data_IF_046925657986
#
_entry.id   IF_046925657986
#
_cell.length_a   1.000
_cell.length_b   1.000
_cell.length_c   1.000
_cell.angle_alpha   90.00
_cell.angle_beta   90.00
_cell.angle_gamma   90.00
#
_symmetry.space_group_name_H-M   'P 1'
#
loop_
_entity.id
_entity.type
_entity.pdbx_description
1 polymer ?
#
# COMPACT_ATOMS: atom_id res chain seq x y z
N UNK A 1 -33.58 22.34 -4.03
CA UNK A 1 -32.35 21.36 -3.17
C UNK A 1 -32.76 20.03 -4.10
N UNK A 2 -31.34 19.54 -5.14
CA UNK A 2 -31.36 18.49 -5.26
C UNK A 2 -29.66 18.30 -5.38
N UNK A 3 -29.17 17.43 -5.01
CA UNK A 3 -27.59 17.12 -4.28
C UNK A 3 -27.58 16.21 -5.58
N UNK A 4 -27.04 16.23 -7.37
CA UNK A 4 -26.21 15.50 -8.01
C UNK A 4 -25.76 14.57 -7.85
N UNK A 5 -25.58 13.21 -7.65
CA UNK A 5 -24.75 12.29 -7.05
C UNK A 5 -23.63 12.10 -7.89
N UNK A 6 -22.46 12.20 -7.29
CA UNK A 6 -21.25 12.30 -8.20
C UNK A 6 -20.86 10.55 -8.56
N UNK A 7 -21.21 10.77 -9.90
CA UNK A 7 -21.17 9.42 -10.39
C UNK A 7 -19.16 8.85 -10.30
N UNK A 8 -19.60 7.99 -9.29
CA UNK A 8 -17.99 7.04 -9.26
C UNK A 8 -17.73 6.53 -10.19
N UNK A 9 -16.62 6.97 -11.45
CA UNK A 9 -16.18 6.57 -12.50
C UNK A 9 -15.34 4.89 -12.06
N UNK A 10 -15.87 3.80 -11.59
CA UNK A 10 -15.16 2.80 -11.47
C UNK A 10 -14.20 2.74 -12.66
N UNK A 11 -12.79 2.87 -12.17
CA UNK A 11 -11.38 2.35 -13.17
C UNK A 11 -11.64 1.52 -13.89
N UNK A 12 -11.86 0.52 -15.14
CA UNK A 12 -11.65 -0.44 -15.32
C UNK A 12 -10.21 -1.14 -15.17
N UNK A 13 -9.33 -1.74 -14.58
CA UNK A 13 -8.12 -2.07 -14.59
C UNK A 13 -7.90 -3.62 -15.48
N UNK A 14 -7.15 -2.76 -16.64
CA UNK A 14 -6.84 -4.02 -16.89
C UNK A 14 -5.84 -4.76 -16.62
N UNK A 15 -5.80 -6.43 -16.63
CA UNK A 15 -5.05 -7.06 -16.18
C UNK A 15 -3.39 -7.34 -16.51
N UNK A 16 -3.35 -6.73 -18.12
CA UNK A 16 -2.29 -6.40 -18.58
C UNK A 16 -1.11 -5.66 -18.02
N UNK A 17 -1.20 -4.47 -16.72
CA UNK A 17 0.04 -3.95 -15.97
C UNK A 17 -0.01 -4.61 -15.00
N UNK A 18 -0.22 -5.42 -14.64
CA UNK A 18 0.05 -6.59 -13.06
C UNK A 18 0.89 -7.59 -13.67
N UNK A 19 0.90 -7.55 -15.06
CA UNK A 19 2.03 -8.57 -15.40
C UNK A 19 3.43 -7.94 -15.96
N UNK A 20 3.10 -6.57 -15.66
CA UNK A 20 4.60 -6.07 -16.29
C UNK A 20 5.78 -5.86 -14.25
N UNK A 21 4.78 -5.30 -13.18
CA UNK A 21 5.06 -4.96 -11.80
C UNK A 21 5.37 -6.57 -11.60
N UNK A 22 4.93 -8.15 -11.56
CA UNK A 22 5.62 -8.94 -11.44
C UNK A 22 6.71 -9.18 -11.43
N UNK A 23 7.60 -8.68 -12.59
CA UNK A 23 8.74 -9.31 -13.56
C UNK A 23 10.18 -8.50 -12.47
N UNK A 24 9.70 -7.07 -11.96
CA UNK A 24 10.38 -6.47 -11.31
C UNK A 24 10.84 -7.06 -10.02
N UNK A 25 12.40 -7.37 -10.04
CA UNK A 25 12.52 -8.15 -8.65
C UNK A 25 13.29 -6.79 -7.73
N UNK A 26 12.99 -7.29 -6.25
CA UNK A 26 13.25 -6.71 -5.30
C UNK A 26 15.11 -6.11 -4.75
N UNK A 27 15.32 -5.30 -4.68
CA UNK A 27 17.32 -5.38 -4.55
C UNK A 27 17.37 -6.67 -3.05
N UNK A 28 18.34 -7.18 -3.35
CA UNK A 28 18.83 -8.03 -2.63
C UNK A 28 18.99 -7.39 -1.08
N UNK A 29 19.27 -6.30 -1.07
CA UNK A 29 20.04 -5.68 -0.06
C UNK A 29 18.76 -4.01 0.47
N UNK A 30 18.49 -3.74 1.05
CA UNK A 30 17.79 -2.62 1.89
C UNK A 30 18.23 -1.60 1.06
N UNK A 31 17.46 -0.36 0.91
CA UNK A 31 18.34 0.97 0.90
C UNK A 31 17.60 2.01 1.43
N UNK A 32 18.53 1.91 2.50
CA UNK A 32 17.69 3.03 3.65
C UNK A 32 17.87 4.67 3.26
N UNK A 33 18.96 5.05 2.21
CA UNK A 33 19.17 6.23 1.91
C UNK A 33 17.42 6.92 1.20
N UNK A 34 16.95 6.08 0.74
CA UNK A 34 15.67 6.24 0.44
C UNK A 34 14.87 6.87 1.29
N UNK A 35 13.68 7.68 1.18
CA UNK A 35 12.94 8.43 2.27
C UNK A 35 11.89 7.03 2.92
N UNK A 36 11.93 7.35 4.38
CA UNK A 36 10.80 6.46 4.77
C UNK A 36 9.84 6.29 4.82
N UNK A 37 9.23 4.83 4.06
CA UNK A 37 7.39 5.06 4.11
C UNK A 37 7.05 5.56 5.24
N UNK A 38 6.20 6.55 4.84
CA UNK A 38 5.26 7.15 5.36
C UNK A 38 3.45 6.79 5.66
N UNK A 39 2.68 6.14 5.74
CA UNK A 39 1.39 6.06 5.58
C UNK A 39 0.21 6.73 5.66
N UNK A 40 -0.55 7.59 4.85
CA UNK A 40 -1.48 8.11 4.69
C UNK A 40 -2.35 8.03 5.84
N UNK A 41 -2.91 8.96 6.51
CA UNK A 41 -3.63 8.67 7.67
C UNK A 41 -4.58 7.74 7.49
N UNK A 42 -5.52 7.70 6.59
CA UNK A 42 -6.65 7.00 5.99
C UNK A 42 -6.21 5.82 5.88
N UNK A 43 -5.33 5.93 5.57
CA UNK A 43 -4.11 4.17 5.20
C UNK A 43 -4.41 3.31 5.95
N UNK A 44 -3.44 4.02 7.12
CA UNK A 44 -3.78 3.32 8.51
C UNK A 44 -4.96 2.90 9.50
N UNK A 45 -5.80 3.86 9.12
CA UNK A 45 -6.84 3.35 9.70
C UNK A 45 -7.93 2.27 9.02
N UNK A 46 -7.50 2.09 7.39
CA UNK A 46 -8.39 1.07 7.02
C UNK A 46 -7.49 -0.32 7.02
N UNK A 47 -6.10 -0.36 7.25
CA UNK A 47 -5.36 -1.43 7.54
C UNK A 47 -5.81 -1.47 8.76
N UNK A 48 -5.57 -1.10 10.18
CA UNK A 48 -5.75 -1.13 11.27
C UNK A 48 -7.54 -1.98 11.55
N UNK A 49 -8.19 -1.68 10.51
CA UNK A 49 -9.75 -1.66 10.62
C UNK A 49 -10.16 -3.06 10.34
N UNK A 50 -9.14 -3.27 8.96
CA UNK A 50 -8.80 -4.83 8.48
C UNK A 50 -8.49 -6.06 9.79
N UNK A 51 -7.18 -5.29 10.34
CA UNK A 51 -6.85 -6.59 11.47
C UNK A 51 -7.45 -6.44 12.83
N UNK A 52 -8.51 -5.25 13.21
CA UNK A 52 -9.73 -5.54 13.52
C UNK A 52 -10.61 -6.79 13.61
N UNK A 53 -11.11 -6.41 12.58
CA UNK A 53 -12.37 -7.32 11.40
C UNK A 53 -11.85 -8.87 11.90
N UNK A 54 -10.41 -8.82 11.41
CA UNK A 54 -9.66 -10.28 11.52
C UNK A 54 -9.37 -10.92 12.74
N UNK A 55 -8.79 -10.17 13.38
CA UNK A 55 -8.09 -10.81 14.63
C UNK A 55 -8.79 -10.36 16.00
N UNK A 56 -9.73 -9.46 16.33
CA UNK A 56 -10.03 -8.70 17.12
C UNK A 56 -9.18 -7.25 17.62
N UNK A 57 -9.68 -6.34 18.19
CA UNK A 57 -9.27 -5.25 18.32
C UNK A 57 -7.82 -5.41 19.37
N UNK A 58 -7.55 -6.18 20.32
CA UNK A 58 -6.46 -6.62 20.99
C UNK A 58 -4.94 -6.61 20.26
N UNK A 59 -5.71 -7.90 19.81
CA UNK A 59 -4.30 -8.30 18.72
C UNK A 59 -3.85 -7.44 17.34
N UNK A 60 -4.85 -6.76 16.64
CA UNK A 60 -4.86 -5.98 16.06
C UNK A 60 -3.92 -4.48 16.42
N UNK A 61 -4.00 -3.83 18.09
CA UNK A 61 -3.12 -3.10 18.44
C UNK A 61 -1.87 -3.78 18.70
N UNK A 62 -1.88 -4.74 18.84
CA UNK A 62 -0.06 -5.33 19.50
C UNK A 62 0.49 -5.61 18.04
N UNK A 63 -0.24 -5.86 16.62
CA UNK A 63 0.92 -6.49 15.62
C UNK A 63 0.55 -5.56 14.82
N UNK A 64 0.02 -3.98 14.60
CA UNK A 64 -0.01 -3.04 13.83
C UNK A 64 1.23 -2.57 13.75
N UNK A 65 2.04 -2.21 14.98
CA UNK A 65 3.63 -1.37 15.29
C UNK A 65 4.37 -2.43 13.88
N UNK A 66 4.26 -3.65 14.08
CA UNK A 66 5.75 -4.68 13.33
C UNK A 66 5.20 -4.46 12.42
N UNK A 67 3.87 -4.72 12.07
CA UNK A 67 3.37 -4.78 10.18
C UNK A 67 3.93 -3.37 9.85
N UNK A 68 3.99 -2.20 10.53
CA UNK A 68 4.19 -0.95 9.81
C UNK A 68 5.65 -0.76 9.92
N UNK A 69 6.65 -1.53 10.45
CA UNK A 69 7.95 -1.59 10.39
C UNK A 69 8.06 -2.47 9.33
N UNK A 70 7.66 -3.79 8.73
CA UNK A 70 7.64 -4.86 7.96
C UNK A 70 7.66 -3.89 6.53
N UNK A 71 6.52 -3.17 6.69
CA UNK A 71 5.87 -2.26 5.32
C UNK A 71 7.08 -1.49 4.59
N UNK A 72 7.91 -0.37 6.21
CA UNK A 72 9.00 0.23 5.87
C UNK A 72 10.16 -0.44 5.60
N UNK A 73 10.76 -1.81 5.68
CA UNK A 73 11.91 -2.33 5.41
C UNK A 73 11.36 -3.02 4.09
N UNK A 74 10.41 -3.47 3.67
CA UNK A 74 9.74 -3.78 2.30
C UNK A 74 9.90 -2.80 1.28
N UNK A 75 9.83 -1.50 1.88
CA UNK A 75 9.94 -0.24 0.53
C UNK A 75 11.35 0.06 0.48
N UNK A 76 12.50 -0.15 1.74
CA UNK A 76 13.73 -0.18 1.21
C UNK A 76 14.17 -1.03 0.42
N UNK A 77 13.46 -2.40 -0.16
CA UNK A 77 13.94 -3.06 -0.94
C UNK A 77 13.60 -2.89 -2.19
N UNK A 78 12.50 -2.24 -2.47
CA UNK A 78 12.19 -1.76 -3.60
C UNK A 78 12.79 -1.19 -4.58
N UNK A 79 13.08 -1.77 -5.76
CA UNK A 79 13.66 -0.54 -6.74
C UNK A 79 13.61 0.68 -7.33
N UNK A 80 13.41 1.62 -7.67
CA UNK A 80 12.94 3.01 -8.08
C UNK A 80 11.85 2.64 -9.68
N UNK A 81 11.99 1.12 -10.01
CA UNK A 81 11.77 0.67 -11.16
C UNK A 81 10.39 0.33 -10.95
N UNK A 82 10.05 -0.55 -9.53
CA UNK A 82 8.89 -0.75 -9.09
C UNK A 82 8.01 0.39 -8.41
N UNK A 83 8.68 1.09 -7.73
CA UNK A 83 8.08 2.62 -7.17
C UNK A 83 7.42 2.97 -8.13
N UNK A 84 8.07 3.70 -9.26
CA UNK A 84 7.79 4.26 -10.50
C UNK A 84 6.51 3.80 -10.86
N UNK A 85 6.25 1.97 -10.98
CA UNK A 85 5.11 1.26 -11.69
C UNK A 85 3.95 1.12 -11.07
N UNK A 86 4.64 1.56 -9.48
CA UNK A 86 3.48 1.72 -8.55
C UNK A 86 2.09 2.82 -8.36
N UNK A 87 2.99 3.94 -8.66
CA UNK A 87 2.23 4.71 -8.79
C UNK A 87 1.15 4.98 -9.84
N UNK A 88 0.94 4.15 -10.86
CA UNK A 88 -0.41 4.27 -11.58
C UNK A 88 -1.02 3.32 -10.98
N UNK A 89 -1.32 2.34 -9.97
CA UNK A 89 -2.09 1.64 -9.08
C UNK A 89 -2.49 2.30 -8.11
N UNK A 90 -2.22 3.54 -7.05
CA UNK A 90 -2.35 4.13 -6.18
C UNK A 90 -3.60 5.21 -6.54
N UNK A 91 -3.44 5.57 -7.67
CA UNK A 91 -4.68 6.73 -8.25
C UNK A 91 -6.11 6.71 -7.73
#
# INVERSE_FOLDING_TARGET
MIKASKKISGGSRNGSDLTKITRISYNSEPDFTKPILVLAPGKKDQIFSRLVFLYGNEKAEKIFPELERILKVHHAHKPEELIAAEKDFVA
#
